data_IF_785737724217
#
_entry.id   IF_785737724217
#
_cell.length_a   1.000
_cell.length_b   1.000
_cell.length_c   1.000
_cell.angle_alpha   90.00
_cell.angle_beta   90.00
_cell.angle_gamma   90.00
#
_symmetry.space_group_name_H-M   'P 1'
#
loop_
_entity.id
_entity.type
_entity.pdbx_description
1 polymer ?
#
# COMPACT_ATOMS: atom_id res chain seq x y z
N UNK A 1 29.11 -67.67 16.78
CA UNK A 1 30.77 -67.20 16.24
C UNK A 1 30.38 -66.26 14.65
N UNK A 2 30.63 -64.68 14.69
CA UNK A 2 31.53 -64.09 14.17
C UNK A 2 31.45 -64.31 12.87
N UNK A 3 31.40 -63.70 11.55
CA UNK A 3 31.57 -62.04 11.47
C UNK A 3 33.11 -62.78 10.29
N UNK A 4 32.97 -61.39 9.51
CA UNK A 4 34.35 -61.11 8.72
C UNK A 4 33.79 -61.86 7.12
N UNK A 5 34.15 -61.09 5.82
CA UNK A 5 34.73 -59.58 5.57
C UNK A 5 34.66 -59.55 3.99
N UNK A 6 33.99 -58.22 4.10
CA UNK A 6 34.41 -57.44 2.75
C UNK A 6 34.14 -57.99 1.30
N UNK A 7 33.11 -57.30 0.49
CA UNK A 7 33.53 -56.44 -0.94
C UNK A 7 32.60 -55.40 -1.17
N UNK A 8 33.43 -54.36 -0.64
CA UNK A 8 34.02 -53.15 -1.48
C UNK A 8 33.31 -53.13 -3.49
N UNK A 9 32.60 -52.49 -3.20
CA UNK A 9 32.54 -51.05 -4.84
C UNK A 9 31.91 -50.28 -4.31
N UNK A 10 32.75 -49.08 -3.95
CA UNK A 10 33.33 -47.95 -5.41
C UNK A 10 31.71 -47.33 -5.97
N UNK A 11 31.23 -46.35 -5.05
CA UNK A 11 30.65 -45.32 -5.62
C UNK A 11 30.74 -43.69 -4.96
N UNK A 12 32.49 -43.42 -5.19
CA UNK A 12 32.66 -41.75 -5.71
C UNK A 12 31.47 -41.42 -6.07
N UNK A 13 30.32 -41.01 -5.48
CA UNK A 13 29.41 -40.04 -5.87
C UNK A 13 29.95 -38.79 -5.59
N UNK A 14 31.01 -37.89 -5.88
CA UNK A 14 31.78 -36.86 -6.31
C UNK A 14 30.27 -35.91 -6.57
N UNK A 15 29.75 -35.43 -5.53
CA UNK A 15 28.69 -34.54 -5.59
C UNK A 15 29.35 -33.19 -5.37
N UNK A 16 29.99 -32.98 -7.43
CA UNK A 16 29.93 -31.05 -7.57
C UNK A 16 29.12 -30.74 -6.79
N UNK A 17 29.98 -29.90 -5.26
CA UNK A 17 29.24 -28.99 -4.90
C UNK A 17 29.34 -28.16 -6.15
N UNK A 18 28.34 -27.49 -7.20
CA UNK A 18 28.45 -26.74 -8.31
C UNK A 18 28.54 -25.67 -7.01
N UNK A 19 29.67 -24.56 -7.61
CA UNK A 19 29.86 -23.41 -6.84
C UNK A 19 29.39 -22.67 -7.31
N UNK A 20 27.49 -22.29 -6.64
CA UNK A 20 26.78 -21.32 -6.57
C UNK A 20 26.38 -20.17 -5.89
N UNK A 21 27.28 -20.13 -4.96
CA UNK A 21 26.72 -19.51 -3.68
C UNK A 21 28.19 -17.93 -3.26
N UNK A 22 28.31 -17.81 -4.42
CA UNK A 22 29.26 -16.55 -4.23
C UNK A 22 29.23 -15.63 -5.31
N UNK A 23 28.45 -15.56 -6.33
CA UNK A 23 28.60 -14.28 -7.27
C UNK A 23 27.52 -13.44 -6.91
N UNK A 24 26.10 -13.37 -6.16
CA UNK A 24 25.15 -12.66 -5.90
C UNK A 24 25.37 -11.91 -5.06
N UNK A 25 25.73 -10.97 -4.31
CA UNK A 25 25.41 -9.92 -3.71
C UNK A 25 24.16 -9.92 -2.84
N UNK A 26 23.35 -11.27 -2.61
CA UNK A 26 21.71 -11.24 -2.04
C UNK A 26 21.54 -10.40 -0.57
N UNK A 27 21.89 -10.00 0.23
CA UNK A 27 22.00 -8.79 0.94
C UNK A 27 21.46 -7.57 0.25
N UNK A 28 22.19 -6.71 -0.71
CA UNK A 28 22.11 -5.58 -0.95
C UNK A 28 20.64 -5.92 -1.86
N UNK A 29 21.25 -6.67 -2.88
CA UNK A 29 19.81 -6.58 -3.61
C UNK A 29 18.50 -6.50 -3.04
N UNK A 30 18.14 -7.60 -2.11
CA UNK A 30 17.07 -7.49 -1.11
C UNK A 30 16.84 -5.98 -0.25
N UNK A 31 18.05 -5.35 0.17
CA UNK A 31 18.39 -4.56 0.80
C UNK A 31 17.28 -3.34 -0.06
N UNK A 32 17.79 -3.03 -1.26
CA UNK A 32 17.67 -2.31 -2.58
C UNK A 32 15.84 -2.45 -2.91
N UNK A 33 15.77 -3.64 -2.89
CA UNK A 33 14.46 -3.97 -3.76
C UNK A 33 13.56 -3.76 -2.82
N UNK A 34 13.41 -4.09 -1.48
CA UNK A 34 12.47 -3.43 -0.82
C UNK A 34 12.44 -2.16 -0.52
N UNK A 35 13.51 -1.30 -0.39
CA UNK A 35 13.28 0.30 -0.41
C UNK A 35 12.42 0.86 -1.90
N UNK A 36 13.15 0.37 -3.09
CA UNK A 36 12.57 0.09 -4.50
C UNK A 36 10.64 0.11 -4.38
N UNK A 37 10.80 -1.03 -3.46
CA UNK A 37 8.76 -1.46 -3.31
C UNK A 37 8.43 -0.38 -2.39
N UNK A 38 8.62 -0.25 -1.29
CA UNK A 38 8.26 1.07 -0.34
C UNK A 38 8.25 2.00 -1.30
N UNK A 39 8.65 2.78 -1.86
CA UNK A 39 9.34 4.31 -2.89
C UNK A 39 8.00 4.36 -3.64
N UNK A 40 8.13 3.12 -4.02
CA UNK A 40 7.01 3.01 -5.27
C UNK A 40 5.54 2.89 -4.66
N UNK A 41 5.17 2.14 -3.72
CA UNK A 41 4.21 1.44 -2.83
C UNK A 41 3.41 3.44 -2.82
N UNK A 42 4.38 4.07 -1.86
CA UNK A 42 4.14 5.41 -1.35
C UNK A 42 3.74 6.33 -3.00
N UNK A 43 4.39 5.97 -4.05
CA UNK A 43 4.34 7.03 -5.11
C UNK A 43 5.63 8.24 -4.83
N UNK A 44 6.45 8.19 -3.98
CA UNK A 44 7.42 9.13 -3.45
C UNK A 44 8.08 9.64 -4.61
N UNK A 45 8.59 9.36 -6.13
CA UNK A 45 9.07 9.40 -7.12
C UNK A 45 9.61 10.50 -7.18
N UNK A 46 8.86 11.82 -7.38
CA UNK A 46 8.33 13.48 -7.29
C UNK A 46 9.18 14.17 -6.08
N UNK A 47 8.88 13.32 -5.20
CA UNK A 47 9.68 13.93 -3.55
C UNK A 47 11.36 14.14 -3.54
N UNK A 48 12.24 13.65 -4.14
CA UNK A 48 13.48 13.77 -4.67
C UNK A 48 13.90 13.07 -5.87
N UNK A 49 13.59 13.57 -6.78
CA UNK A 49 13.61 13.55 -8.24
C UNK A 49 14.70 12.95 -8.39
N UNK A 50 15.98 13.41 -8.44
CA UNK A 50 17.47 13.27 -8.56
C UNK A 50 18.01 11.96 -7.92
N UNK A 51 17.39 11.84 -6.68
CA UNK A 51 17.89 10.78 -5.85
C UNK A 51 16.80 9.34 -6.65
N UNK A 52 15.55 9.29 -6.91
CA UNK A 52 15.28 8.46 -7.28
C UNK A 52 15.51 7.82 -8.68
N UNK A 53 16.14 8.94 -8.97
CA UNK A 53 16.48 8.33 -10.95
C UNK A 53 17.69 8.01 -10.75
N UNK A 54 18.63 8.15 -9.47
CA UNK A 54 20.15 7.42 -9.44
C UNK A 54 19.69 5.97 -9.12
N UNK A 55 18.82 6.29 -8.45
CA UNK A 55 18.87 4.68 -7.57
C UNK A 55 17.92 3.67 -8.34
N UNK A 56 17.17 3.96 -9.10
CA UNK A 56 16.78 3.33 -10.38
C UNK A 56 17.97 3.03 -11.92
N UNK A 57 18.56 4.02 -12.14
CA UNK A 57 19.65 3.76 -12.88
C UNK A 57 20.75 2.39 -12.38
N UNK A 58 21.32 3.05 -11.27
CA UNK A 58 21.49 2.13 -10.30
C UNK A 58 21.65 0.29 -10.23
N UNK A 59 20.50 0.56 -9.77
CA UNK A 59 19.40 -0.70 -9.36
C UNK A 59 19.39 -1.82 -11.27
N UNK A 60 19.16 -1.15 -11.61
CA UNK A 60 18.98 -1.43 -13.24
C UNK A 60 20.82 -1.88 -13.68
N UNK A 61 21.43 -0.96 -13.54
CA UNK A 61 23.25 -1.83 -13.87
C UNK A 61 23.08 -3.09 -12.99
N UNK A 62 22.93 -2.91 -11.45
CA UNK A 62 23.44 -4.07 -10.63
C UNK A 62 22.42 -5.57 -11.45
N UNK A 63 21.23 -4.83 -11.97
CA UNK A 63 20.44 -6.33 -12.46
C UNK A 63 20.98 -6.74 -13.93
N UNK A 64 21.61 -6.27 -14.52
CA UNK A 64 21.87 -6.55 -15.96
C UNK A 64 23.41 -7.38 -16.22
N UNK A 65 24.50 -6.85 -14.36
CA UNK A 65 25.43 -7.29 -14.42
C UNK A 65 25.10 -8.83 -13.45
N UNK A 66 24.02 -8.83 -12.81
CA UNK A 66 23.71 -9.87 -12.15
C UNK A 66 23.22 -11.69 -13.33
N UNK A 67 22.62 -10.66 -14.06
CA UNK A 67 21.80 -11.91 -15.27
C UNK A 67 22.83 -12.02 -15.91
N UNK A 68 24.18 -11.65 -15.92
CA UNK A 68 25.26 -11.82 -17.13
C UNK A 68 26.37 -12.69 -16.44
N UNK A 69 26.01 -12.76 -15.18
CA UNK A 69 27.07 -13.34 -13.67
C UNK A 69 28.03 -12.93 -13.86
N UNK A 70 28.26 -11.32 -13.87
CA UNK A 70 29.79 -10.28 -14.30
C UNK A 70 30.24 -9.40 -12.63
N UNK A 71 30.95 -9.12 -12.36
CA UNK A 71 31.20 -8.19 -12.20
C UNK A 71 30.92 -7.96 -10.36
N UNK A 72 30.78 -9.07 -9.43
CA UNK A 72 30.11 -8.93 -8.40
C UNK A 72 30.59 -7.90 -7.21
N UNK A 73 31.69 -7.58 -7.21
CA UNK A 73 32.24 -5.82 -6.59
C UNK A 73 31.38 -5.24 -6.89
N UNK A 74 31.19 -4.90 -8.31
CA UNK A 74 30.58 -3.61 -9.00
C UNK A 74 29.11 -4.07 -8.91
N UNK A 75 28.31 -4.64 -8.91
CA UNK A 75 26.88 -5.00 -8.61
C UNK A 75 26.83 -4.66 -7.17
N UNK A 76 27.59 -5.43 -6.32
CA UNK A 76 27.43 -4.49 -4.62
C UNK A 76 27.68 -3.14 -4.50
N UNK A 77 28.45 -2.88 -4.87
CA UNK A 77 28.26 -1.00 -5.12
C UNK A 77 27.09 -0.41 -5.72
N UNK A 78 26.79 -0.95 -6.98
CA UNK A 78 25.61 -0.35 -7.52
C UNK A 78 24.16 -0.60 -6.21
N UNK A 79 24.11 -1.88 -5.77
CA UNK A 79 23.22 -2.21 -5.21
C UNK A 79 23.10 -1.30 -4.01
N UNK A 80 24.41 -0.55 -3.53
CA UNK A 80 24.35 -0.23 -2.17
C UNK A 80 23.75 0.97 -2.46
N UNK A 81 24.68 1.67 -3.93
CA UNK A 81 24.26 3.06 -4.17
C UNK A 81 22.90 3.20 -4.40
N UNK A 82 21.69 2.49 -5.14
CA UNK A 82 20.34 2.21 -5.00
C UNK A 82 19.65 2.42 -3.69
N UNK A 83 20.44 1.68 -2.81
CA UNK A 83 19.53 1.66 -1.38
C UNK A 83 19.96 2.68 -0.54
N UNK A 84 21.13 3.75 -1.06
CA UNK A 84 21.46 4.87 -0.42
C UNK A 84 20.45 5.99 -1.22
N UNK A 85 20.42 6.14 -2.01
CA UNK A 85 19.74 6.76 -2.90
C UNK A 85 17.91 6.63 -2.48
N UNK A 86 17.59 5.31 -2.72
CA UNK A 86 15.64 4.98 -1.83
C UNK A 86 15.60 5.63 -0.78
N UNK A 87 16.94 5.55 0.39
CA UNK A 87 16.58 5.56 1.73
C UNK A 87 16.11 7.28 1.60
N UNK A 88 17.13 8.05 0.89
CA UNK A 88 16.93 10.16 0.93
C UNK A 88 15.49 9.98 0.15
N UNK A 89 15.12 9.07 -0.78
CA UNK A 89 13.51 9.29 -1.63
C UNK A 89 12.47 9.57 -0.39
N UNK A 90 12.92 7.77 0.17
CA UNK A 90 11.68 7.69 2.11
C UNK A 90 11.74 8.84 2.47
N UNK A 91 13.35 9.30 3.41
CA UNK A 91 13.37 10.17 4.18
C UNK A 91 13.09 11.45 3.99
N UNK A 92 13.04 11.75 2.76
CA UNK A 92 12.52 12.89 2.67
C UNK A 92 10.69 13.34 2.23
N UNK A 93 10.65 12.26 1.30
CA UNK A 93 9.40 12.07 0.63
C UNK A 93 7.88 11.75 2.04
N UNK A 94 8.31 10.89 3.10
CA UNK A 94 7.37 10.27 3.53
C UNK A 94 7.16 11.10 4.87
N UNK A 95 7.79 12.25 4.90
CA UNK A 95 7.17 13.31 6.61
C UNK A 95 6.27 14.51 5.76
N UNK A 96 6.59 14.76 4.47
CA UNK A 96 5.65 15.59 3.64
C UNK A 96 4.59 15.06 2.83
N UNK A 97 4.38 13.83 2.67
CA UNK A 97 3.05 13.33 1.90
C UNK A 97 2.55 12.79 3.20
N UNK A 98 3.26 12.33 4.83
CA UNK A 98 1.84 12.00 5.66
C UNK A 98 1.13 13.50 6.31
N UNK A 99 1.50 14.59 5.97
CA UNK A 99 0.98 15.78 6.47
C UNK A 99 0.32 15.62 4.97
N UNK A 100 0.36 15.72 3.88
CA UNK A 100 -0.53 16.11 3.12
C UNK A 100 -2.02 14.49 2.94
N UNK A 101 -1.52 13.94 3.74
CA UNK A 101 -2.87 12.93 3.88
C UNK A 101 -3.42 13.29 4.88
N UNK A 102 -2.71 14.10 5.91
CA UNK A 102 -3.46 14.10 7.28
C UNK A 102 -4.46 15.53 6.85
N UNK A 103 -4.20 16.42 6.42
CA UNK A 103 -4.75 17.09 5.76
C UNK A 103 -6.21 17.05 4.89
N UNK A 104 -5.76 15.85 3.41
CA UNK A 104 -6.73 15.09 3.16
C UNK A 104 -7.63 14.32 3.99
N UNK A 105 -7.41 13.66 5.37
CA UNK A 105 -8.08 13.14 5.70
C UNK A 105 -9.07 13.81 6.73
N UNK A 106 -8.00 14.54 7.07
CA UNK A 106 -9.25 15.41 7.64
C UNK A 106 -10.25 16.38 7.23
N UNK A 107 -10.32 16.40 5.66
CA UNK A 107 -11.50 16.98 4.86
C UNK A 107 -12.25 15.71 4.70
N UNK A 108 -11.53 14.34 4.71
CA UNK A 108 -12.95 13.41 4.35
C UNK A 108 -13.41 13.29 5.97
N UNK A 109 -12.88 13.36 6.90
CA UNK A 109 -13.53 13.00 8.43
C UNK A 109 -14.47 14.46 8.36
N UNK A 110 -14.71 15.44 7.99
CA UNK A 110 -15.30 16.60 7.80
C UNK A 110 -16.69 15.82 6.82
N UNK A 111 -16.53 15.40 5.88
CA UNK A 111 -17.61 14.99 4.72
C UNK A 111 -18.28 13.74 5.37
N UNK A 112 -17.75 12.90 5.60
CA UNK A 112 -18.53 11.34 6.27
C UNK A 112 -19.50 12.36 7.07
N UNK A 113 -18.95 13.14 8.31
CA UNK A 113 -19.61 13.45 9.31
C UNK A 113 -20.80 14.86 9.20
N UNK A 114 -20.50 14.95 8.06
CA UNK A 114 -21.35 16.38 8.03
C UNK A 114 -22.65 15.34 7.41
N UNK A 115 -22.83 14.03 6.32
CA UNK A 115 -23.60 13.07 5.87
C UNK A 115 -24.33 11.98 7.28
N UNK A 116 -23.45 12.08 8.25
CA UNK A 116 -24.27 11.21 8.93
C UNK A 116 -23.75 9.97 9.12
N UNK A 117 -22.71 9.71 8.25
CA UNK A 117 -22.34 8.16 8.42
C UNK A 117 -21.40 7.76 9.49
N UNK A 118 -21.41 8.16 10.52
CA UNK A 118 -21.28 7.87 11.90
C UNK A 118 -22.83 7.44 12.06
N UNK A 119 -23.46 7.22 12.06
CA UNK A 119 -24.88 6.96 12.12
C UNK A 119 -25.45 5.65 11.44
N UNK A 120 -24.91 6.11 9.82
CA UNK A 120 -25.55 5.02 8.82
C UNK A 120 -24.29 3.71 8.54
N UNK A 121 -23.42 3.94 8.51
CA UNK A 121 -22.27 3.40 8.40
C UNK A 121 -20.99 3.56 9.42
N UNK A 122 -21.72 2.93 10.54
CA UNK A 122 -21.09 3.09 11.67
C UNK A 122 -19.87 2.49 11.61
N UNK A 123 -19.47 0.94 11.13
CA UNK A 123 -18.77 0.14 11.46
C UNK A 123 -17.30 0.99 10.39
N UNK A 124 -17.43 1.17 9.29
CA UNK A 124 -16.55 1.71 8.15
C UNK A 124 -16.29 3.04 9.12
N UNK A 125 -17.18 4.11 9.41
CA UNK A 125 -16.96 5.38 10.41
C UNK A 125 -15.77 4.76 11.49
N UNK A 126 -15.86 4.17 12.03
CA UNK A 126 -14.94 3.59 13.09
C UNK A 126 -13.50 3.55 13.15
N UNK A 127 -13.67 2.75 12.11
CA UNK A 127 -12.79 2.01 11.66
C UNK A 127 -11.77 2.96 11.03
N UNK A 128 -12.06 3.92 10.41
CA UNK A 128 -11.67 5.25 9.57
C UNK A 128 -11.16 6.15 11.00
N UNK A 129 -11.75 6.63 12.21
CA UNK A 129 -11.15 6.91 13.39
C UNK A 129 -10.52 6.91 14.17
N UNK A 130 -10.29 4.79 14.26
CA UNK A 130 -9.36 4.49 15.22
C UNK A 130 -8.25 4.81 14.17
N UNK A 131 -8.31 4.43 13.07
CA UNK A 131 -6.77 4.67 12.16
C UNK A 131 -6.62 5.60 12.11
N UNK A 132 -7.33 7.34 11.86
CA UNK A 132 -6.55 8.28 12.22
C UNK A 132 -6.15 8.69 13.28
N UNK A 133 -6.61 8.22 14.76
CA UNK A 133 -5.71 8.09 15.85
C UNK A 133 -4.33 7.48 16.04
N UNK A 134 -4.31 6.51 15.16
CA UNK A 134 -2.71 5.68 14.95
C UNK A 134 -1.91 6.40 14.09
N UNK A 135 -2.47 7.23 13.12
CA UNK A 135 -1.61 7.57 12.15
C UNK A 135 -1.12 9.50 12.64
N UNK A 136 -1.99 9.63 13.65
CA UNK A 136 -1.72 11.25 14.56
C UNK A 136 -0.73 10.64 15.38
N UNK A 137 -0.70 9.45 16.41
CA UNK A 137 0.17 9.07 16.78
C UNK A 137 1.50 8.75 16.78
N UNK A 138 1.42 7.77 15.37
CA UNK A 138 2.51 7.40 14.42
C UNK A 138 3.43 8.56 13.79
N UNK A 139 2.79 9.79 13.57
CA UNK A 139 3.16 11.16 12.92
C UNK A 139 3.89 12.12 14.08
N UNK A 140 3.41 11.76 15.33
CA UNK A 140 3.99 12.33 16.47
C UNK A 140 5.07 11.79 17.37
N UNK A 141 5.40 10.54 16.86
CA UNK A 141 6.82 9.77 16.91
C UNK A 141 7.79 10.00 15.99
N UNK A 142 7.20 10.58 14.52
CA UNK A 142 8.37 10.32 13.71
C UNK A 142 8.31 9.23 12.42
N UNK A 143 7.16 8.34 12.81
CA UNK A 143 7.11 7.03 12.44
C UNK A 143 5.86 6.92 11.37
N UNK A 144 6.88 7.82 10.02
CA UNK A 144 6.45 8.30 9.11
C UNK A 144 5.56 7.28 7.95
N UNK A 145 5.78 6.21 7.91
CA UNK A 145 5.69 4.71 7.76
C UNK A 145 4.45 4.53 7.59
N UNK A 146 4.36 4.28 9.19
CA UNK A 146 3.22 3.88 9.98
C UNK A 146 2.34 4.81 9.71
N UNK A 147 2.36 6.16 9.69
CA UNK A 147 1.30 7.46 9.42
C UNK A 147 0.66 7.15 8.41
N UNK A 148 1.86 6.93 7.39
CA UNK A 148 0.68 7.11 5.93
C UNK A 148 0.53 6.24 5.67
N UNK A 149 0.86 4.59 6.18
CA UNK A 149 -0.21 3.46 5.86
C UNK A 149 -1.38 3.51 6.57
N UNK A 150 -1.24 4.82 7.91
CA UNK A 150 -2.88 4.69 8.62
C UNK A 150 -3.44 5.88 8.42
N UNK A 151 -3.60 6.94 7.47
CA UNK A 151 -3.59 8.05 6.96
C UNK A 151 -4.44 7.09 5.78
N UNK A 152 -3.71 6.53 5.03
CA UNK A 152 -4.40 5.67 3.74
C UNK A 152 -5.30 5.04 3.84
N UNK A 153 -5.52 4.61 4.96
CA UNK A 153 -6.54 3.49 5.34
C UNK A 153 -8.34 4.24 5.96
N UNK A 154 -7.39 5.77 7.09
CA UNK A 154 -8.49 6.12 7.02
C UNK A 154 -9.07 7.10 5.98
N UNK A 155 -8.35 7.37 5.01
CA UNK A 155 -8.79 8.05 3.48
C UNK A 155 -9.74 6.84 2.95
N UNK A 156 -9.71 5.61 2.98
CA UNK A 156 -10.19 4.47 2.46
C UNK A 156 -11.58 4.13 2.90
N UNK A 157 -11.34 4.25 4.33
CA UNK A 157 -12.79 4.06 5.37
C UNK A 157 -14.21 4.85 5.07
N UNK A 158 -13.81 6.49 5.50
CA UNK A 158 -14.09 7.49 5.58
C UNK A 158 -14.87 7.31 4.53
N UNK A 159 -13.94 7.68 3.04
CA UNK A 159 -14.31 6.90 1.63
C UNK A 159 -15.76 6.33 1.67
N UNK A 160 -15.46 4.88 2.01
CA UNK A 160 -16.44 3.93 2.32
C UNK A 160 -17.83 4.12 2.50
N UNK A 161 -17.58 4.44 3.80
CA UNK A 161 -18.31 5.15 4.86
C UNK A 161 -19.47 6.42 4.23
N UNK A 162 -18.62 7.48 3.99
CA UNK A 162 -18.86 8.43 2.72
C UNK A 162 -20.35 8.11 1.81
N UNK A 163 -19.81 7.23 0.82
CA UNK A 163 -20.45 6.39 -0.57
C UNK A 163 -21.60 5.58 0.01
N UNK A 164 -21.26 4.98 0.69
CA UNK A 164 -22.31 3.84 1.56
C UNK A 164 -23.43 4.58 2.22
N UNK A 165 -23.93 5.62 2.62
CA UNK A 165 -24.89 6.52 3.17
C UNK A 165 -25.38 7.47 2.45
N UNK A 166 -24.38 7.88 1.79
CA UNK A 166 -25.07 8.77 0.00
C UNK A 166 -25.77 7.88 -0.67
N UNK A 167 -25.63 6.74 -1.23
CA UNK A 167 -26.24 6.10 -1.92
C UNK A 167 -27.69 5.43 -1.19
N UNK A 168 -27.28 5.41 0.26
CA UNK A 168 -28.64 4.89 1.14
C UNK A 168 -29.71 6.12 1.14
N UNK A 169 -28.97 7.36 1.00
CA UNK A 169 -30.22 8.50 0.91
C UNK A 169 -31.00 9.07 -0.42
N UNK A 170 -29.57 8.60 -1.20
CA UNK A 170 -30.04 8.85 -2.74
C UNK A 170 -31.44 7.85 -3.15
N UNK A 171 -30.91 6.69 -2.43
CA UNK A 171 -31.73 5.69 -2.67
C UNK A 171 -33.65 5.75 -1.81
N UNK A 172 -33.36 6.44 -0.73
CA UNK A 172 -34.56 6.78 0.02
C UNK A 172 -35.00 8.13 -0.40
N UNK A 173 -34.68 9.01 -0.99
CA UNK A 173 -35.49 10.07 -1.38
C UNK A 173 -35.90 9.54 -2.91
N UNK A 174 -35.57 8.42 -3.74
CA UNK A 174 -35.86 7.88 -4.63
C UNK A 174 -37.31 7.32 -4.43
N UNK A 175 -36.96 6.77 -3.68
CA UNK A 175 -38.31 5.86 -2.60
C UNK A 175 -39.45 6.78 -2.53
N UNK A 176 -39.11 7.97 -1.75
CA UNK A 176 -39.85 8.73 -0.84
C UNK A 176 -40.89 9.24 -2.63
N UNK A 177 -40.11 10.05 -3.63
CA UNK A 177 -40.62 10.38 -4.80
C UNK A 177 -41.32 9.82 -5.62
N UNK A 178 -41.12 8.32 -5.50
CA UNK A 178 -42.22 6.72 -5.95
C UNK A 178 -43.12 6.69 -5.25
N UNK A 179 -43.09 6.88 -3.88
CA UNK A 179 -44.31 6.94 -2.95
C UNK A 179 -45.04 7.90 -3.54
N UNK A 180 -44.92 9.64 -3.28
CA UNK A 180 -45.59 10.33 -3.44
C UNK A 180 -46.18 10.43 -4.64
N UNK A 181 -45.60 10.25 -5.99
CA UNK A 181 -46.20 9.87 -7.10
C UNK A 181 -47.68 8.92 -7.28
N UNK A 182 -47.30 7.67 -6.23
CA UNK A 182 -48.17 7.02 -6.83
C UNK A 182 -49.28 7.39 -5.54
N UNK A 183 -49.32 8.22 -4.45
CA UNK A 183 -50.56 8.41 -3.71
C UNK A 183 -51.25 9.69 -4.44
N UNK A 184 -50.15 10.59 -5.34
CA UNK A 184 -51.67 11.68 -5.52
C UNK A 184 -51.89 11.16 -7.26
N UNK A 185 -51.43 9.66 -7.38
CA UNK A 185 -52.32 8.67 -8.84
C UNK A 185 -53.52 8.42 -8.12
N UNK A 186 -53.19 7.98 -6.48
CA UNK A 186 -54.67 7.07 -6.26
C UNK A 186 -55.56 8.38 -5.62
N UNK A 187 -55.11 9.60 -4.97
CA UNK A 187 -56.16 10.48 -4.96
C UNK A 187 -56.69 11.20 -5.98
N UNK A 188 -56.35 10.92 -7.40
CA UNK A 188 -56.35 11.44 -8.78
C UNK A 188 -57.72 10.37 -9.13
N UNK A 189 -57.43 8.74 -8.67
CA UNK A 189 -58.82 8.20 -9.07
C UNK A 189 -59.59 8.07 -7.77
N UNK A 190 -59.40 8.77 -6.60
CA UNK A 190 -60.43 8.43 -5.83
C UNK A 190 -61.39 9.93 -6.08
N UNK A 191 -60.92 10.85 -6.41
CA UNK A 191 -62.20 12.02 -6.50
C UNK A 191 -61.62 12.36 -8.12
N UNK A 192 -62.48 11.75 -9.05
CA UNK A 192 -62.60 11.75 -10.70
C UNK A 192 -63.64 12.96 -11.22
N UNK A 193 -64.10 13.85 -10.20
CA UNK A 193 -65.23 14.96 -10.36
C UNK A 193 -64.71 16.32 -10.25
N UNK A 194 -63.27 16.72 -10.41
CA UNK A 194 -63.23 18.25 -10.31
C UNK A 194 -62.83 18.60 -12.00
N UNK A 195 -63.45 18.15 -12.67
CA UNK A 195 -63.36 19.05 -13.89
C UNK A 195 -64.37 19.47 -14.29
#
# INVERSE_FOLDING_TARGET
MKAIKHITILTSILSVIISCGASMPLKEYKDASTLRDKTIKYELQNYSKEQFDIAESSFAEATILIDENKEPDTVKELLTTASNAYLVVLNEGLPVYAEELKAETSRNRVYSKDIKAYIVDKENYELAELNYINALSALSTNNYELAVDSFLKTRDYHSKAFFNTKELFDNSLKGIQEADDKIKQIEVLENPTNN
#
